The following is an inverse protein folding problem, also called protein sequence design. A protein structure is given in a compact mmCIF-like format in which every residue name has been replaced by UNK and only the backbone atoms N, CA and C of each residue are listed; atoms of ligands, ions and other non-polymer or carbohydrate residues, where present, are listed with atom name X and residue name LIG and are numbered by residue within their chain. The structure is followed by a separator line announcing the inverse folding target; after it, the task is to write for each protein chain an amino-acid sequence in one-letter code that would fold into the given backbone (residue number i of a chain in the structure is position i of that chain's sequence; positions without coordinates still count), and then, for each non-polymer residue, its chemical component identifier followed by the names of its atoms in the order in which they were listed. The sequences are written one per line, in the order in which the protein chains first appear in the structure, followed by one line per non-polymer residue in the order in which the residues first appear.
data_IF_092487748847
#
_entry.id   IF_092487748847
#
_cell.length_a   1.000
_cell.length_b   1.000
_cell.length_c   1.000
_cell.angle_alpha   90.00
_cell.angle_beta   90.00
_cell.angle_gamma   90.00
#
_symmetry.space_group_name_H-M   'P 1'
#
loop_
_entity.id
_entity.type
_entity.pdbx_description
1 polymer ?
#
# COMPACT_ATOMS: atom_id res chain seq x y z
N UNK A 1 9.66 19.16 28.15
CA UNK A 1 8.41 18.22 28.53
C UNK A 1 9.18 16.56 27.92
N UNK A 2 8.62 16.32 28.69
CA UNK A 2 9.48 14.33 28.95
C UNK A 2 8.50 13.94 27.91
N UNK A 3 9.16 12.65 27.25
CA UNK A 3 8.81 12.15 26.60
C UNK A 3 7.77 11.64 26.70
N UNK A 4 7.37 11.08 28.18
CA UNK A 4 6.64 10.33 28.76
C UNK A 4 5.31 11.37 29.31
N UNK A 5 5.50 12.33 29.40
CA UNK A 5 4.56 13.65 29.37
C UNK A 5 3.64 13.86 27.73
N UNK A 6 4.81 13.58 26.51
CA UNK A 6 4.09 14.01 25.92
C UNK A 6 3.25 12.34 25.23
N UNK A 7 3.66 11.69 25.32
CA UNK A 7 3.08 10.66 25.37
C UNK A 7 1.61 10.26 26.06
N UNK A 8 1.70 10.41 27.29
CA UNK A 8 0.67 10.48 28.38
C UNK A 8 -0.52 11.73 27.53
N UNK A 9 -0.12 12.83 27.05
CA UNK A 9 -0.96 13.74 26.98
C UNK A 9 -1.48 13.49 25.45
N UNK A 10 -0.97 12.43 24.47
CA UNK A 10 -1.45 11.92 23.07
C UNK A 10 -2.13 10.54 23.04
N UNK A 11 -1.97 10.21 24.22
CA UNK A 11 -2.64 8.78 24.74
C UNK A 11 -4.10 9.43 25.38
N UNK A 12 -3.85 9.87 26.44
CA UNK A 12 -4.97 10.62 27.31
C UNK A 12 -5.86 11.20 26.19
N UNK A 13 -5.33 11.99 25.04
CA UNK A 13 -6.17 12.72 23.42
C UNK A 13 -7.52 12.08 23.37
N UNK A 14 -8.35 12.87 23.66
CA UNK A 14 -9.96 12.45 23.11
C UNK A 14 -10.29 12.31 21.63
N UNK A 15 -9.01 12.46 20.59
CA UNK A 15 -8.70 11.31 19.46
C UNK A 15 -8.83 9.76 19.32
N UNK A 16 -8.67 9.57 20.27
CA UNK A 16 -9.21 8.12 20.08
C UNK A 16 -10.64 7.62 19.86
N UNK A 17 -10.85 8.60 21.60
CA UNK A 17 -12.92 8.27 21.72
C UNK A 17 -13.42 8.84 20.84
N UNK A 18 -12.79 9.87 20.65
CA UNK A 18 -13.81 10.42 19.37
C UNK A 18 -13.51 10.23 18.04
N UNK A 19 -12.50 9.30 18.03
CA UNK A 19 -12.68 8.53 16.56
C UNK A 19 -13.71 7.47 17.09
N UNK A 20 -14.21 6.29 17.92
CA UNK A 20 -15.04 5.90 18.02
C UNK A 20 -16.83 6.22 18.10
N UNK A 21 -16.62 7.86 18.66
CA UNK A 21 -17.89 8.88 18.76
C UNK A 21 -18.40 9.17 17.18
N UNK A 22 -17.17 9.66 16.94
CA UNK A 22 -17.27 9.95 15.21
C UNK A 22 -17.91 8.84 14.46
N UNK A 23 -17.08 7.35 14.53
CA UNK A 23 -18.10 6.12 14.22
C UNK A 23 -19.76 6.38 14.23
N UNK A 24 -19.90 6.73 15.99
CA UNK A 24 -21.28 6.66 16.58
C UNK A 24 -22.38 7.88 15.47
N UNK A 25 -21.34 8.97 15.33
CA UNK A 25 -22.21 10.87 14.84
C UNK A 25 -21.87 10.63 13.56
N UNK A 26 -20.76 9.75 12.48
CA UNK A 26 -21.31 9.37 10.74
C UNK A 26 -21.90 8.55 10.65
N UNK A 27 -23.09 9.13 10.10
CA UNK A 27 -24.24 7.71 9.42
C UNK A 27 -23.64 6.19 9.13
N UNK A 28 -23.52 5.01 9.32
CA UNK A 28 -23.29 3.95 9.30
C UNK A 28 -22.88 3.43 8.21
N UNK A 29 -23.88 4.38 7.09
CA UNK A 29 -23.97 3.86 5.70
C UNK A 29 -22.40 5.14 4.92
N UNK A 30 -21.96 5.67 5.43
CA UNK A 30 -21.28 6.37 5.03
C UNK A 30 -19.40 5.33 5.50
N UNK A 31 -19.19 4.77 6.80
CA UNK A 31 -18.45 3.91 6.72
C UNK A 31 -18.48 2.79 6.42
N UNK A 32 -19.67 2.10 5.89
CA UNK A 32 -20.02 0.53 5.07
C UNK A 32 -19.33 1.23 3.74
N UNK A 33 -20.32 2.18 2.88
CA UNK A 33 -19.17 2.64 1.65
C UNK A 33 -17.73 2.70 1.43
N UNK A 34 -17.69 3.24 2.43
CA UNK A 34 -15.92 2.94 2.72
C UNK A 34 -15.27 2.21 2.55
N UNK A 35 -15.70 1.11 3.78
CA UNK A 35 -15.52 -0.47 3.47
C UNK A 35 -15.56 -1.19 2.17
N UNK A 36 -16.86 -0.70 1.61
CA UNK A 36 -16.74 -1.46 0.15
C UNK A 36 -15.82 -0.72 -0.38
N UNK A 37 -15.36 -0.13 -0.98
CA UNK A 37 -14.46 0.80 -1.60
C UNK A 37 -13.29 0.10 -0.95
N UNK A 38 -12.43 0.08 -0.05
CA UNK A 38 -11.51 -0.56 0.38
C UNK A 38 -11.84 -2.11 -0.02
N UNK A 39 -12.47 -2.57 0.25
CA UNK A 39 -12.41 -4.07 0.41
C UNK A 39 -12.62 -4.33 -1.70
N UNK A 40 -13.43 -3.48 -2.38
CA UNK A 40 -13.18 -3.38 -3.96
C UNK A 40 -11.86 -3.39 -4.48
N UNK A 41 -11.26 -1.93 -3.61
CA UNK A 41 -10.01 -2.52 -3.88
C UNK A 41 -8.87 -3.29 -3.57
N UNK A 42 -9.48 -4.31 -2.60
CA UNK A 42 -8.39 -5.17 -1.96
C UNK A 42 -8.35 -6.51 -3.09
N UNK A 43 -9.67 -6.55 -3.52
CA UNK A 43 -9.96 -7.37 -4.60
C UNK A 43 -9.64 -7.22 -5.88
N UNK A 44 -9.51 -5.78 -6.38
CA UNK A 44 -9.12 -5.33 -7.74
C UNK A 44 -7.46 -6.20 -7.50
N UNK A 45 -7.10 -5.45 -6.34
CA UNK A 45 -5.64 -5.68 -5.98
C UNK A 45 -5.03 -6.88 -6.14
N UNK A 46 -5.31 -7.65 -5.41
CA UNK A 46 -5.73 -9.64 -5.49
C UNK A 46 -5.68 -10.10 -6.80
N UNK A 47 -6.61 -9.49 -7.84
CA UNK A 47 -6.99 -10.12 -8.82
C UNK A 47 -5.72 -9.87 -9.65
N UNK A 48 -5.29 -8.61 -9.86
CA UNK A 48 -4.49 -7.66 -10.36
C UNK A 48 -2.94 -8.65 -10.15
N UNK A 49 -2.60 -8.65 -8.76
CA UNK A 49 -1.58 -9.44 -8.43
C UNK A 49 -1.20 -11.02 -8.78
N UNK A 50 -2.53 -12.04 -8.88
CA UNK A 50 -2.80 -12.97 -9.01
C UNK A 50 -2.46 -13.11 -10.81
N UNK A 51 -2.95 -12.18 -11.73
CA UNK A 51 -2.83 -12.55 -13.06
C UNK A 51 -1.65 -11.93 -13.43
N UNK A 52 -0.54 -11.16 -12.43
CA UNK A 52 0.32 -10.71 -12.74
C UNK A 52 1.70 -12.41 -12.88
N UNK A 53 1.29 -12.75 -11.18
CA UNK A 53 1.86 -13.93 -10.95
C UNK A 53 2.05 -14.83 -12.17
N UNK A 54 0.80 -15.07 -12.71
CA UNK A 54 0.75 -16.21 -13.43
C UNK A 54 0.92 -16.23 -14.98
N UNK A 55 0.86 -14.49 -14.77
CA UNK A 55 1.72 -14.36 -16.32
C UNK A 55 2.64 -13.79 -16.84
N UNK A 56 3.16 -12.82 -15.85
CA UNK A 56 4.08 -12.12 -16.00
C UNK A 56 5.28 -12.73 -15.24
N UNK A 57 5.18 -13.25 -13.96
CA UNK A 57 5.89 -13.80 -13.57
C UNK A 57 7.12 -15.12 -13.67
N UNK A 58 6.72 -15.74 -14.39
CA UNK A 58 6.79 -16.86 -15.16
C UNK A 58 7.94 -16.64 -16.16
N UNK A 59 7.41 -15.69 -17.06
CA UNK A 59 8.53 -15.20 -18.09
C UNK A 59 9.70 -14.46 -17.80
N UNK A 60 8.93 -13.43 -16.70
CA UNK A 60 10.55 -12.56 -15.66
C UNK A 60 11.29 -13.77 -15.51
N UNK A 61 11.33 -14.73 -14.84
CA UNK A 61 12.23 -16.04 -14.21
C UNK A 61 12.50 -16.53 -15.54
N UNK A 62 11.93 -16.69 -16.89
CA UNK A 62 12.71 -17.05 -17.70
C UNK A 62 13.91 -16.24 -18.04
N UNK A 63 13.68 -15.05 -18.37
CA UNK A 63 14.64 -14.09 -19.28
C UNK A 63 15.82 -14.04 -17.61
N UNK A 64 15.58 -13.95 -16.03
CA UNK A 64 16.42 -14.17 -15.28
C UNK A 64 17.38 -15.26 -14.98
N UNK A 65 17.39 -16.53 -15.56
CA UNK A 65 17.59 -17.82 -15.92
C UNK A 65 18.35 -17.36 -17.19
N UNK A 66 18.17 -16.87 -18.06
CA UNK A 66 18.68 -16.80 -19.31
C UNK A 66 20.43 -16.56 -19.36
N UNK A 67 21.14 -16.02 -18.06
CA UNK A 67 22.05 -15.92 -17.51
C UNK A 67 22.97 -17.19 -17.63
N UNK A 68 22.25 -18.30 -16.55
CA UNK A 68 22.73 -19.63 -16.71
C UNK A 68 22.66 -20.01 -17.92
N UNK A 69 21.78 -19.87 -19.08
CA UNK A 69 21.30 -20.55 -19.97
C UNK A 69 22.88 -20.14 -21.05
N UNK A 70 23.08 -18.84 -20.84
CA UNK A 70 24.16 -18.19 -21.82
C UNK A 70 25.66 -19.17 -21.66
N UNK A 71 25.86 -19.74 -20.89
CA UNK A 71 26.83 -20.64 -20.16
C UNK A 71 26.89 -21.99 -20.96
N UNK A 72 25.52 -22.53 -21.30
CA UNK A 72 25.49 -23.31 -22.03
C UNK A 72 25.11 -23.65 -22.99
N UNK A 73 25.66 -22.14 -24.04
CA UNK A 73 25.28 -22.20 -25.32
C UNK A 73 26.59 -22.41 -26.17
N UNK A 74 27.85 -22.41 -25.19
CA UNK A 74 28.86 -22.31 -26.42
C UNK A 74 28.87 -23.43 -27.42
N UNK A 75 28.10 -24.69 -27.25
CA UNK A 75 28.10 -25.87 -28.42
C UNK A 75 26.82 -25.89 -28.89
N UNK A 76 26.36 -24.95 -29.44
CA UNK A 76 24.71 -24.96 -29.96
C UNK A 76 24.80 -24.24 -31.34
N UNK A 77 24.16 -24.73 -32.26
CA UNK A 77 24.10 -24.20 -33.86
C UNK A 77 23.80 -22.73 -33.96
N UNK A 78 24.36 -21.91 -34.67
CA UNK A 78 24.11 -20.76 -34.98
C UNK A 78 22.63 -19.79 -35.36
N UNK A 79 22.34 -21.00 -36.01
CA UNK A 79 20.46 -20.86 -36.26
C UNK A 79 19.57 -21.16 -34.78
N UNK A 80 20.51 -22.43 -34.15
CA UNK A 80 19.55 -22.20 -33.00
C UNK A 80 19.45 -20.90 -32.31
N UNK A 81 21.15 -20.61 -32.05
CA UNK A 81 21.31 -19.00 -30.98
C UNK A 81 20.47 -17.89 -31.90
N UNK A 82 20.62 -17.73 -33.02
CA UNK A 82 19.49 -17.23 -33.28
C UNK A 82 17.69 -16.81 -33.40
N UNK A 83 17.40 -18.11 -33.41
CA UNK A 83 15.86 -18.59 -32.93
C UNK A 83 15.70 -18.04 -31.61
N UNK A 84 16.94 -18.24 -30.53
CA UNK A 84 16.71 -18.28 -29.31
C UNK A 84 16.70 -16.71 -28.34
N UNK A 85 17.84 -15.89 -29.50
CA UNK A 85 17.86 -14.87 -29.34
C UNK A 85 16.45 -13.52 -29.79
N UNK A 86 15.98 -14.01 -30.62
CA UNK A 86 14.45 -13.59 -31.04
C UNK A 86 13.53 -13.88 -30.03
N UNK A 87 13.40 -15.33 -29.62
CA UNK A 87 12.19 -15.67 -29.00
C UNK A 87 12.59 -14.76 -27.02
N UNK A 88 14.07 -14.46 -26.82
CA UNK A 88 14.20 -13.51 -25.46
C UNK A 88 13.79 -12.07 -25.64
N UNK A 89 14.11 -12.04 -27.08
CA UNK A 89 13.76 -10.28 -27.71
C UNK A 89 12.48 -10.41 -27.63
N UNK A 90 11.95 -11.35 -27.81
CA UNK A 90 10.39 -11.34 -28.12
C UNK A 90 9.42 -11.40 -26.71
N UNK A 91 10.12 -12.15 -25.71
CA UNK A 91 9.71 -12.11 -24.45
C UNK A 91 10.15 -10.77 -23.56
N UNK A 92 11.14 -10.26 -23.58
CA UNK A 92 11.21 -8.95 -22.81
C UNK A 92 10.76 -8.17 -23.21
N UNK A 93 10.08 -7.77 -24.64
CA UNK A 93 8.94 -6.50 -24.99
C UNK A 93 7.90 -7.36 -24.65
N UNK A 94 7.57 -8.48 -24.62
CA UNK A 94 6.11 -9.10 -24.13
C UNK A 94 6.25 -8.67 -22.63
N UNK A 95 6.97 -9.11 -21.93
CA UNK A 95 7.25 -9.10 -20.35
C UNK A 95 6.88 -8.22 -20.13
N UNK A 96 7.81 -6.85 -20.59
CA UNK A 96 7.97 -5.53 -20.07
C UNK A 96 6.85 -4.88 -20.84
N UNK A 97 6.24 -5.18 -21.42
CA UNK A 97 4.45 -4.24 -22.11
C UNK A 97 3.47 -4.80 -21.06
N UNK A 98 3.12 -6.13 -20.84
CA UNK A 98 2.23 -6.75 -20.17
C UNK A 98 3.33 -6.17 -17.82
N UNK A 99 4.28 -5.79 -17.99
CA UNK A 99 4.49 -5.59 -16.39
C UNK A 99 4.48 -3.62 -16.36
N UNK A 100 4.27 -3.10 -17.53
CA UNK A 100 3.86 -1.65 -17.82
C UNK A 100 2.07 -1.60 -17.78
N UNK A 101 1.46 -2.35 -18.31
CA UNK A 101 -0.03 -2.37 -18.30
C UNK A 101 -0.18 -2.67 -16.73
N UNK A 102 0.04 -3.70 -15.96
CA UNK A 102 -0.23 -4.07 -14.54
C UNK A 102 0.22 -3.01 -13.62
N UNK A 103 1.49 -2.31 -13.94
CA UNK A 103 1.97 -0.76 -13.35
C UNK A 103 0.48 0.27 -13.41
N UNK A 104 0.16 0.14 -14.25
CA UNK A 104 -0.58 1.49 -14.84
C UNK A 104 -1.96 0.81 -14.15
N UNK A 105 -2.84 -0.52 -14.54
CA UNK A 105 -3.71 -0.68 -13.71
C UNK A 105 -3.91 -0.43 -11.69
N UNK A 106 -2.60 -0.80 -11.49
CA UNK A 106 -2.53 -1.00 -9.61
C UNK A 106 -2.40 0.46 -9.85
N UNK A 107 -1.65 1.87 -10.22
CA UNK A 107 -1.51 2.85 -10.14
C UNK A 107 -2.97 3.43 -9.93
N UNK A 108 -3.75 3.00 -11.20
CA UNK A 108 -5.12 3.79 -11.52
C UNK A 108 -6.00 3.15 -10.48
N UNK A 109 -6.47 1.96 -10.28
CA UNK A 109 -7.00 1.30 -8.95
C UNK A 109 -6.77 1.84 -7.45
N UNK A 110 -5.14 1.91 -7.53
CA UNK A 110 -4.63 2.75 -6.21
C UNK A 110 -5.47 3.68 -5.85
N UNK A 111 -5.27 5.06 -7.14
CA UNK A 111 -5.17 6.43 -6.55
C UNK A 111 -6.88 6.22 -6.87
N UNK A 112 -7.72 6.16 -7.93
CA UNK A 112 -9.21 5.77 -7.59
C UNK A 112 -9.73 5.47 -6.00
N UNK A 113 -9.42 4.43 -6.08
CA UNK A 113 -10.41 3.86 -4.99
C UNK A 113 -10.21 4.35 -3.93
N UNK A 114 -8.46 4.60 -2.68
CA UNK A 114 -8.44 5.43 -2.17
C UNK A 114 -8.68 7.23 -2.42
N UNK A 115 -8.76 7.75 -3.46
CA UNK A 115 -9.32 8.69 -3.56
C UNK A 115 -10.98 9.01 -2.96
N UNK A 116 -11.98 7.85 -3.98
CA UNK A 116 -13.17 7.99 -2.78
C UNK A 116 -12.81 7.74 -1.82
N UNK A 117 -12.12 6.65 -1.21
CA UNK A 117 -12.31 6.51 0.48
C UNK A 117 -11.93 8.05 1.23
N UNK A 118 -10.95 8.68 0.58
CA UNK A 118 -10.89 9.76 1.38
C UNK A 118 -11.49 11.21 1.71
N UNK A 119 -12.13 11.04 -0.19
CA UNK A 119 -12.85 12.13 -0.09
C UNK A 119 -14.14 11.86 0.59
N UNK A 120 -14.49 10.22 0.70
CA UNK A 120 -15.79 10.28 1.36
C UNK A 120 -15.20 10.55 2.97
N UNK A 121 -14.28 10.43 3.43
CA UNK A 121 -13.71 10.31 5.00
C UNK A 121 -13.93 11.79 5.24
N UNK A 122 -13.57 12.73 4.61
CA UNK A 122 -13.58 13.88 4.53
C UNK A 122 -14.80 14.89 4.04
N UNK A 123 -15.86 14.53 3.28
CA UNK A 123 -17.03 15.05 3.52
C UNK A 123 -16.77 15.54 1.78
N UNK A 124 -15.62 15.37 1.13
CA UNK A 124 -15.63 16.08 -0.24
C UNK A 124 -16.14 15.58 -1.51
N UNK A 125 -16.26 15.87 -2.33
CA UNK A 125 -16.43 15.55 -3.75
C UNK A 125 -15.17 15.32 -4.88
N UNK A 126 -15.35 14.02 -5.26
CA UNK A 126 -13.80 13.42 -5.51
C UNK A 126 -13.94 14.12 -7.13
N UNK A 127 -13.23 14.63 -7.89
CA UNK A 127 -13.20 14.90 -9.06
C UNK A 127 -11.90 14.81 -9.84
N UNK A 128 -12.14 15.10 -11.45
CA UNK A 128 -10.84 14.02 -12.30
C UNK A 128 -9.33 14.74 -11.64
N UNK A 129 -9.50 16.55 -11.77
CA UNK A 129 -8.47 16.85 -10.56
C UNK A 129 -7.94 16.24 -9.83
N UNK A 130 -8.69 16.15 -8.48
CA UNK A 130 -8.15 15.29 -6.94
C UNK A 130 -7.51 13.91 -7.96
N UNK A 131 -8.25 13.14 -8.84
CA UNK A 131 -7.37 11.64 -9.03
C UNK A 131 -6.29 12.15 -10.21
N UNK A 132 -6.13 12.93 -11.03
CA UNK A 132 -4.75 13.11 -11.46
C UNK A 132 -3.62 13.71 -10.53
N UNK A 133 -3.96 14.59 -9.89
CA UNK A 133 -3.17 14.58 -8.54
C UNK A 133 -2.34 13.63 -7.42
N UNK A 134 -3.82 12.44 -7.19
CA UNK A 134 -3.53 11.60 -6.45
C UNK A 134 -2.36 10.31 -7.17
N UNK A 135 -2.95 10.60 -8.58
CA UNK A 135 -1.71 9.79 -9.71
C UNK A 135 -0.19 9.34 -9.82
N UNK A 136 -0.46 11.37 -10.05
CA UNK A 136 1.08 11.64 -10.15
C UNK A 136 1.27 11.89 -8.48
N UNK A 137 1.07 11.87 -7.47
CA UNK A 137 1.62 11.75 -5.76
C UNK A 137 2.24 10.30 -5.82
N UNK A 138 1.09 9.74 -6.00
CA UNK A 138 1.47 8.03 -6.14
C UNK A 138 2.60 7.60 -7.17
N UNK A 139 2.47 7.98 -7.93
CA UNK A 139 3.59 7.82 -9.05
C UNK A 139 5.15 8.08 -8.25
N UNK A 140 4.92 9.78 -8.02
CA UNK A 140 6.69 9.50 -7.77
C UNK A 140 6.93 9.22 -6.70
N UNK A 141 5.89 8.89 -5.30
CA UNK A 141 6.48 8.17 -4.05
C UNK A 141 6.60 6.47 -4.49
N UNK A 142 5.73 5.94 -5.74
CA UNK A 142 6.21 4.72 -5.52
C UNK A 142 7.46 4.68 -6.48
N UNK A 143 7.61 5.84 -7.38
CA UNK A 143 9.32 5.46 -8.14
C UNK A 143 9.80 5.59 -6.76
N UNK A 144 10.10 6.84 -6.10
CA UNK A 144 11.14 6.74 -4.80
C UNK A 144 11.37 5.71 -4.49
N UNK A 145 10.06 4.66 -3.60
CA UNK A 145 10.48 3.66 -2.93
C UNK A 145 10.62 2.84 -3.94
N UNK A 146 10.63 2.52 -5.10
CA UNK A 146 11.27 1.65 -5.68
C UNK A 146 12.76 1.86 -6.30
N UNK A 147 13.44 3.44 -6.37
CA UNK A 147 14.32 3.48 -5.91
C UNK A 147 15.32 3.29 -4.33
N UNK A 148 14.65 3.38 -3.52
CA UNK A 148 15.34 3.22 -2.16
C UNK A 148 15.29 1.61 -2.42
N UNK A 149 14.53 0.68 -2.69
CA UNK A 149 14.35 -1.02 -2.49
C UNK A 149 15.50 -1.08 -3.23
N UNK A 150 15.80 -0.79 -4.94
CA UNK A 150 17.05 -0.81 -5.82
C UNK A 150 18.42 -0.72 -4.77
N UNK A 151 18.23 0.38 -3.85
CA UNK A 151 19.68 0.60 -3.45
C UNK A 151 19.53 -0.10 -1.81
N UNK A 152 18.43 -0.53 -1.30
CA UNK A 152 18.33 -1.44 0.00
C UNK A 152 18.86 -3.12 -0.64
N UNK A 153 18.30 -3.61 -2.10
CA UNK A 153 18.52 -4.63 -2.15
C UNK A 153 19.90 -4.73 -2.85
N UNK A 154 20.85 -3.56 -3.24
CA UNK A 154 22.43 -3.94 -3.58
C UNK A 154 23.10 -3.61 -2.29
N UNK A 155 22.83 -2.93 -1.40
CA UNK A 155 23.35 -3.27 0.16
C UNK A 155 23.54 -4.31 1.04
N UNK A 156 22.18 -5.10 0.55
CA UNK A 156 21.82 -6.42 1.74
C UNK A 156 22.08 -7.15 0.87
N UNK A 157 23.41 -8.52 2.22
CA UNK A 157 23.44 -9.55 1.46
C UNK A 157 22.21 -10.28 0.76
N UNK A 158 22.71 -10.81 -0.42
CA UNK A 158 21.17 -12.05 -1.25
C UNK A 158 20.74 -12.74 -0.27
N UNK A 159 21.64 -13.85 0.82
CA UNK A 159 20.65 -14.57 1.98
C UNK A 159 19.50 -13.55 2.57
N UNK A 160 19.33 -12.58 2.72
CA UNK A 160 18.63 -11.57 3.67
C UNK A 160 17.82 -10.76 3.21
N UNK A 161 17.73 -10.72 1.25
CA UNK A 161 17.21 -9.69 0.48
C UNK A 161 15.00 -9.81 0.82
N UNK A 162 15.52 -11.37 1.06
CA UNK A 162 13.97 -11.84 0.82
C UNK A 162 13.26 -11.61 2.47
N UNK A 163 14.12 -11.45 3.39
CA UNK A 163 13.68 -11.01 4.54
C UNK A 163 12.89 -9.76 4.95
N UNK A 164 14.53 -9.05 4.10
CA UNK A 164 13.94 -7.16 4.31
C UNK A 164 12.98 -7.02 3.47
N UNK A 165 12.25 -7.34 2.36
CA UNK A 165 11.67 -7.38 1.16
C UNK A 165 10.33 -7.49 1.92
N UNK A 166 10.03 -8.67 2.83
CA UNK A 166 8.84 -9.01 3.23
C UNK A 166 8.48 -8.78 4.83
N UNK A 167 9.62 -7.95 5.93
CA UNK A 167 9.34 -7.68 7.09
C UNK A 167 9.43 -5.67 6.91
N UNK A 168 10.07 -5.20 5.75
CA UNK A 168 10.52 -3.94 5.62
C UNK A 168 9.53 -3.38 4.50
N UNK A 169 9.82 -3.99 3.56
CA UNK A 169 9.95 -3.34 2.17
C UNK A 169 8.12 -3.37 2.46
N UNK A 170 7.39 -4.31 1.91
CA UNK A 170 6.15 -4.21 2.16
C UNK A 170 5.19 -3.35 2.94
N UNK A 171 5.41 -3.71 4.08
CA UNK A 171 4.86 -2.97 4.99
C UNK A 171 4.84 -1.30 5.02
N UNK A 172 6.17 -1.04 5.05
CA UNK A 172 6.75 0.35 4.72
C UNK A 172 6.18 0.90 3.59
N UNK A 173 6.40 0.53 2.13
CA UNK A 173 5.39 0.95 0.90
C UNK A 173 4.03 1.11 1.27
N UNK A 174 3.15 0.26 2.04
CA UNK A 174 1.99 0.32 1.97
C UNK A 174 1.50 1.63 3.25
N UNK A 175 2.53 1.66 4.10
CA UNK A 175 2.22 2.73 5.32
C UNK A 175 2.28 4.33 4.52
N UNK A 176 3.24 4.33 3.64
CA UNK A 176 4.00 5.40 3.09
C UNK A 176 2.42 5.89 1.95
N UNK A 177 2.36 4.90 1.45
CA UNK A 177 1.00 4.63 0.31
C UNK A 177 -0.02 5.54 1.26
N UNK A 178 -0.75 4.67 2.16
CA UNK A 178 -1.96 5.21 2.62
C UNK A 178 -1.63 6.57 3.21
N UNK A 179 -0.34 6.76 4.13
CA UNK A 179 -0.16 8.11 4.62
C UNK A 179 -0.12 9.42 3.27
N UNK A 180 0.21 9.07 2.33
CA UNK A 180 0.62 9.50 0.93
C UNK A 180 -0.77 10.37 0.50
N UNK A 181 -1.79 9.67 0.56
CA UNK A 181 -3.17 9.36 0.33
C UNK A 181 -3.93 10.42 1.27
N UNK A 182 -3.46 10.44 2.20
CA UNK A 182 -3.99 11.10 3.45
C UNK A 182 -4.13 12.21 3.28
N UNK A 183 -2.44 12.83 2.61
CA UNK A 183 -1.99 14.18 2.97
C UNK A 183 -2.06 14.89 1.40
N UNK A 184 -2.43 14.09 0.70
CA UNK A 184 -2.57 14.46 -1.22
C UNK A 184 -4.20 15.24 -1.09
N UNK A 185 -5.26 14.43 -0.61
CA UNK A 185 -6.44 14.52 -0.40
C UNK A 185 -6.43 15.95 0.90
N UNK A 186 -6.04 16.33 2.12
CA UNK A 186 -6.05 17.15 2.81
C UNK A 186 -5.93 19.01 1.87
N UNK A 187 -4.22 18.14 1.10
CA UNK A 187 -3.45 19.64 0.59
C UNK A 187 -4.18 19.61 -1.05
N UNK A 188 -5.20 19.54 -1.38
CA UNK A 188 -5.80 19.18 -2.58
C UNK A 188 -5.83 20.37 -3.69
N UNK A 189 -5.90 21.65 -2.73
CA UNK A 189 -5.79 22.63 -3.20
C UNK A 189 -4.24 23.20 -3.56
N UNK A 190 -3.46 22.52 -2.72
CA UNK A 190 -1.69 22.57 -3.32
C UNK A 190 -1.64 22.32 -4.64
N UNK A 191 -0.05 22.62 -5.24
CA UNK A 191 0.40 22.46 -6.13
C UNK A 191 1.42 21.08 -5.21
N UNK A 192 1.32 20.08 -6.51
CA UNK A 192 2.01 18.56 -5.98
C UNK A 192 3.55 18.86 -5.23
N UNK A 193 4.46 19.81 -5.39
CA UNK A 193 5.50 20.02 -4.47
C UNK A 193 5.24 20.13 -3.13
N UNK A 194 4.00 21.42 -3.02
CA UNK A 194 3.73 21.23 -1.74
C UNK A 194 3.01 20.51 -0.71
N UNK A 195 2.46 19.41 -1.31
CA UNK A 195 2.17 18.10 -1.23
C UNK A 195 2.78 17.41 -0.28
N UNK A 196 4.06 17.42 -1.06
CA UNK A 196 4.90 16.59 -1.08
C UNK A 196 5.60 16.92 0.07
N UNK A 197 6.11 18.08 0.32
CA UNK A 197 6.48 18.71 1.56
C UNK A 197 6.07 18.70 2.40
N UNK A 198 4.78 18.91 2.57
CA UNK A 198 3.92 18.51 3.70
C UNK A 198 3.71 17.35 4.29
N UNK A 199 3.59 16.09 3.17
CA UNK A 199 3.66 15.26 3.80
C UNK A 199 4.91 14.95 4.33
N UNK A 200 6.38 15.11 3.74
CA UNK A 200 7.83 14.74 4.43
C UNK A 200 7.67 15.33 5.70
N UNK A 201 7.23 16.53 5.90
CA UNK A 201 7.00 17.04 7.46
C UNK A 201 6.48 16.66 8.41
N UNK A 202 4.97 16.05 7.95
CA UNK A 202 4.11 15.47 8.92
C UNK A 202 4.28 13.90 8.86
N UNK A 203 4.61 13.02 8.05
CA UNK A 203 5.06 11.92 7.83
C UNK A 203 6.25 11.47 8.88
N UNK A 204 7.45 12.38 8.90
CA UNK A 204 8.49 11.79 9.61
C UNK A 204 8.16 11.94 11.48
N UNK A 205 7.83 13.61 11.58
CA UNK A 205 7.31 14.10 12.93
C UNK A 205 6.53 13.00 13.96
N UNK A 206 5.55 12.50 13.06
CA UNK A 206 4.27 11.99 13.51
C UNK A 206 4.00 10.53 13.40
N UNK A 207 5.18 10.00 12.48
CA UNK A 207 5.28 8.56 12.11
C UNK A 207 4.19 7.49 13.35
N UNK A 208 4.78 7.26 14.51
CA UNK A 208 4.38 6.54 15.63
C UNK A 208 2.76 6.95 15.78
N UNK A 209 2.19 8.08 15.67
CA UNK A 209 0.56 8.03 15.49
C UNK A 209 0.03 7.04 14.27
N UNK A 210 0.84 6.76 13.48
CA UNK A 210 0.34 5.88 12.37
C UNK A 210 0.84 4.72 12.35
N UNK A 211 1.99 4.33 12.97
CA UNK A 211 2.54 3.09 13.20
C UNK A 211 1.93 1.87 14.06
N UNK A 212 0.95 2.85 15.39
CA UNK A 212 0.53 2.64 16.15
C UNK A 212 -1.15 2.03 15.82
N UNK A 213 -2.07 2.28 15.42
CA UNK A 213 -2.99 1.78 14.89
C UNK A 213 -2.69 0.48 13.93
N UNK A 214 -1.86 0.41 13.03
CA UNK A 214 -1.49 -0.84 12.13
C UNK A 214 -1.20 -1.92 13.02
N UNK A 215 0.17 -1.38 13.86
CA UNK A 215 0.64 -2.34 14.62
C UNK A 215 -0.08 -3.19 15.74
N UNK A 216 -1.64 -2.49 16.35
CA UNK A 216 -2.29 -2.95 17.01
C UNK A 216 -3.24 -4.03 16.14
N UNK A 217 -3.39 -3.76 14.32
CA UNK A 217 -4.29 -4.61 13.76
C UNK A 217 -3.49 -5.72 13.79
N UNK A 218 -2.39 -5.62 13.15
CA UNK A 218 -1.56 -6.73 13.15
C UNK A 218 -1.28 -7.78 14.54
N UNK A 219 -1.25 -7.29 15.84
CA UNK A 219 -1.66 -7.83 16.83
C UNK A 219 -2.76 -8.96 17.21
N UNK A 220 -4.01 -7.87 16.71
CA UNK A 220 -5.11 -8.55 16.49
C UNK A 220 -5.80 -9.48 15.80
N UNK A 221 -5.04 -8.84 14.77
CA UNK A 221 -5.12 -10.19 13.45
C UNK A 221 -4.18 -11.63 14.11
N UNK A 222 -2.93 -11.47 14.31
CA UNK A 222 -2.48 -12.61 15.25
C UNK A 222 -3.07 -13.36 16.24
N UNK A 223 -3.70 -12.90 17.29
CA UNK A 223 -4.41 -13.38 17.98
C UNK A 223 -5.86 -14.18 17.54
N UNK A 224 -6.43 -13.49 16.45
CA UNK A 224 -7.18 -14.17 15.90
C UNK A 224 -6.99 -15.16 15.47
N UNK A 225 -5.58 -14.94 14.49
CA UNK A 225 -5.12 -16.51 13.67
C UNK A 225 -5.56 -17.37 14.66
N UNK A 226 -4.47 -17.08 15.95
CA UNK A 226 -4.54 -18.20 16.91
C UNK A 226 -5.51 -19.11 17.38
N UNK A 227 -6.37 -17.93 17.97
CA UNK A 227 -7.72 -18.53 18.45
C UNK A 227 -8.30 -19.07 17.64
N UNK A 228 -8.40 -19.20 16.41
CA UNK A 228 -9.71 -19.58 15.59
C UNK A 228 -8.49 -20.92 14.83
N UNK A 229 -7.33 -20.91 14.60
CA UNK A 229 -6.90 -22.29 14.52
C UNK A 229 -6.78 -23.15 15.27
N UNK A 230 -6.84 -22.84 16.72
CA UNK A 230 -6.75 -23.60 17.94
C UNK A 230 -8.20 -24.02 18.22
N UNK A 231 -9.66 -23.42 18.15
CA UNK A 231 -10.80 -23.39 18.04
C UNK A 231 -11.32 -24.58 16.77
N UNK A 232 -10.79 -24.30 15.77
CA UNK A 232 -11.11 -25.25 14.10
C UNK A 232 -12.59 -25.42 13.90
N UNK A 233 -13.37 -24.24 14.52
CA UNK A 233 -15.28 -24.58 13.81
C UNK A 233 -15.00 -23.91 12.94
N UNK A 234 -14.18 -23.55 11.93
CA UNK A 234 -15.09 -23.56 10.47
C UNK A 234 -13.87 -24.34 9.05
N UNK A 235 -14.76 -24.20 8.06
CA UNK A 235 -13.44 -24.45 7.29
C UNK A 235 -12.61 -23.28 6.68
N UNK A 236 -11.48 -24.23 6.58
CA UNK A 236 -10.05 -22.76 6.28
C UNK A 236 -10.03 -21.66 5.19
N UNK A 237 -10.96 -21.71 4.17
CA UNK A 237 -11.97 -20.56 2.94
C UNK A 237 -12.56 -20.07 4.15
N UNK A 238 -13.42 -20.03 4.85
CA UNK A 238 -14.16 -19.74 5.67
C UNK A 238 -13.42 -18.21 6.33
N UNK A 239 -12.93 -18.60 7.22
CA UNK A 239 -11.47 -17.66 7.66
C UNK A 239 -11.01 -16.83 7.14
N UNK A 240 -10.45 -17.18 6.02
CA UNK A 240 -9.47 -16.09 5.16
C UNK A 240 -10.79 -14.84 4.71
N UNK A 241 -12.06 -15.71 4.74
CA UNK A 241 -13.09 -14.18 4.35
C UNK A 241 -13.01 -13.76 5.61
N UNK A 242 -13.20 -14.21 6.41
CA UNK A 242 -13.37 -13.57 8.00
C UNK A 242 -12.31 -12.15 8.39
N UNK A 243 -11.28 -12.88 7.74
CA UNK A 243 -10.11 -11.87 8.40
C UNK A 243 -9.77 -11.12 6.73
N UNK A 244 -10.39 -11.13 6.08
CA UNK A 244 -10.48 -10.11 5.04
C UNK A 244 -11.43 -8.75 5.19
N UNK A 245 -12.39 -9.50 5.65
CA UNK A 245 -13.38 -8.24 6.34
C UNK A 245 -13.13 -7.65 7.42
N UNK A 246 -12.54 -7.94 8.55
CA UNK A 246 -12.08 -7.54 9.62
C UNK A 246 -10.83 -6.87 9.44
N UNK A 247 -10.09 -7.33 8.49
CA UNK A 247 -8.60 -6.51 8.33
C UNK A 247 -9.02 -5.42 7.22
N UNK A 248 -10.32 -5.09 6.58
CA UNK A 248 -10.91 -4.37 5.72
C UNK A 248 -11.17 -2.75 6.99
N UNK A 249 -12.38 -3.47 7.31
CA UNK A 249 -13.03 -3.11 8.40
C UNK A 249 -12.21 -1.65 9.64
N UNK A 250 -11.30 -2.17 9.74
CA UNK A 250 -10.17 -1.82 10.99
C UNK A 250 -9.31 -0.91 10.41
N UNK A 251 -8.99 -0.96 8.65
CA UNK A 251 -8.09 -0.26 7.87
C UNK A 251 -8.95 0.92 7.87
N UNK A 252 -10.50 0.82 7.46
CA UNK A 252 -11.13 1.63 7.50
C UNK A 252 -11.30 2.79 9.01
N UNK A 253 -11.44 2.17 9.87
CA UNK A 253 -11.62 2.85 10.80
C UNK A 253 -9.71 3.44 11.32
N UNK A 254 -8.66 2.71 10.53
CA UNK A 254 -7.59 3.61 11.01
C UNK A 254 -7.69 4.99 10.77
N UNK A 255 -8.21 4.62 9.40
CA UNK A 255 -8.00 5.84 8.00
C UNK A 255 -8.76 7.01 8.93
N UNK A 256 -10.03 6.85 9.92
CA UNK A 256 -11.06 8.06 10.37
C UNK A 256 -10.23 8.28 11.67
N UNK A 257 -9.56 7.22 12.08
CA UNK A 257 -8.74 7.95 13.06
C UNK A 257 -7.39 8.83 13.03
N UNK A 258 -6.44 8.48 11.58
CA UNK A 258 -5.75 9.56 11.02
C UNK A 258 -6.00 10.84 10.53
N UNK A 259 -7.51 10.69 10.27
CA UNK A 259 -8.13 12.06 9.33
C UNK A 259 -8.24 13.32 10.58
N UNK A 260 -8.86 12.65 11.72
CA UNK A 260 -8.57 13.41 13.03
C UNK A 260 -7.25 13.74 13.45
N UNK A 261 -6.34 13.02 13.99
CA UNK A 261 -5.26 13.77 14.21
C UNK A 261 -4.65 14.27 13.25
N UNK A 262 -4.63 14.11 11.84
CA UNK A 262 -3.85 14.91 10.76
C UNK A 262 -4.97 16.80 10.87
N UNK A 263 -6.13 16.48 10.78
CA UNK A 263 -7.22 17.41 11.00
C UNK A 263 -6.67 18.43 11.99
N UNK A 264 -6.65 17.86 13.24
CA UNK A 264 -6.38 18.53 14.36
C UNK A 264 -4.91 19.24 14.66
N UNK A 265 -3.85 18.41 13.95
CA UNK A 265 -2.79 19.01 13.78
C UNK A 265 -2.23 20.01 12.64
N UNK A 266 -3.28 20.15 11.82
CA UNK A 266 -3.72 21.24 10.84
C UNK A 266 -4.24 22.18 11.32
N UNK A 267 -5.07 22.25 12.05
CA UNK A 267 -5.62 23.54 12.55
C UNK A 267 -4.67 24.50 13.49
N UNK A 268 -3.84 23.43 14.73
CA UNK A 268 -3.01 23.86 15.55
C UNK A 268 -2.37 25.25 14.43
N UNK A 269 -1.74 24.75 13.25
CA UNK A 269 -0.70 25.49 12.34
C UNK A 269 -1.10 26.81 12.22
N UNK A 270 -2.39 26.51 11.78
CA UNK A 270 -3.62 27.78 11.11
C UNK A 270 -3.70 28.64 11.57
N UNK A 271 -3.98 28.89 13.54
CA UNK A 271 -4.15 29.25 14.37
C UNK A 271 -2.99 29.98 14.90
#
# INVERSE_FOLDING_TARGET
MSITQTIKQTLSDTSFIQSFQCFKKNNILNYLITVMYDLAYYLIFAFVIFTFIRYVLPQATFLFKAKTFVEGMQNLPAEQLISMAQQMENSIYFTGALTLIFMLLMLFSFSFFKGLVWSRIQNKKYNLNSFLKLCAANLIISLFFVGLLFIAVYLIDPSNQMIFLLLFGVPFTIYLSHLANAVVSFFAAEKVKGIILNFLKTAFARVYLFIIPYALLLLILVILIKVMITINFLPSKIYYLIYLLLFVSYSCWAKQYLWLVIRKTLAVHNS
#
